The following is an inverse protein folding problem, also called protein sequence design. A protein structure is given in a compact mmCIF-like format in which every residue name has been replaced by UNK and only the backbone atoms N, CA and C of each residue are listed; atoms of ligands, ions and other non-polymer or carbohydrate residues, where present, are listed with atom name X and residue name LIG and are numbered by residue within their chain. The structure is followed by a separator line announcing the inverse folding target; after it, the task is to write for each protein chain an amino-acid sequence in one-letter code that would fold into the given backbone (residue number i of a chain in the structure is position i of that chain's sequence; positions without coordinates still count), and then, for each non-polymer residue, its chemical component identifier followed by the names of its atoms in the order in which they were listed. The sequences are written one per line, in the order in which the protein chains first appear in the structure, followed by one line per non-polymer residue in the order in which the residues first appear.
data_IF_070974364754
#
_entry.id   IF_070974364754
#
_cell.length_a   1.000
_cell.length_b   1.000
_cell.length_c   1.000
_cell.angle_alpha   90.00
_cell.angle_beta   90.00
_cell.angle_gamma   90.00
#
_symmetry.space_group_name_H-M   'P 1'
#
loop_
_entity.id
_entity.type
_entity.pdbx_description
1 polymer ?
#
# COMPACT_ATOMS: atom_id res chain seq x y z
N UNK A 1 9.51 -33.39 7.57
CA UNK A 1 8.83 -33.02 5.97
C UNK A 1 7.52 -34.40 6.22
N UNK A 2 6.50 -34.03 6.60
CA UNK A 2 5.26 -34.48 6.79
C UNK A 2 4.84 -34.84 5.19
N UNK A 3 4.60 -36.60 5.46
CA UNK A 3 3.97 -37.10 3.91
C UNK A 3 2.87 -36.51 4.17
N UNK A 4 1.49 -36.85 2.82
CA UNK A 4 0.35 -36.43 3.01
C UNK A 4 -0.55 -37.28 3.78
N UNK A 5 -0.20 -38.52 4.00
CA UNK A 5 -0.98 -39.40 4.92
C UNK A 5 -0.94 -38.70 6.48
N UNK A 6 0.42 -38.16 6.93
CA UNK A 6 0.27 -37.98 8.00
C UNK A 6 0.31 -35.75 8.52
N UNK A 7 0.08 -35.31 7.18
CA UNK A 7 -0.86 -34.01 7.58
C UNK A 7 -2.13 -34.34 7.15
N UNK A 8 -2.62 -34.96 6.65
CA UNK A 8 -4.20 -35.40 7.19
C UNK A 8 -4.64 -36.05 8.69
N UNK A 9 -3.41 -36.90 9.14
CA UNK A 9 -3.72 -37.06 10.98
C UNK A 9 -3.82 -35.94 11.65
N UNK A 10 -2.66 -34.85 11.31
CA UNK A 10 -2.51 -33.60 11.58
C UNK A 10 -3.67 -32.58 11.75
N UNK A 11 -4.40 -32.71 10.45
CA UNK A 11 -5.56 -31.67 10.39
C UNK A 11 -6.93 -32.50 11.32
N UNK A 12 -7.15 -34.12 10.78
CA UNK A 12 -8.15 -34.71 11.37
C UNK A 12 -8.06 -34.42 13.42
N UNK A 13 -6.99 -34.58 14.04
CA UNK A 13 -6.90 -34.31 15.03
C UNK A 13 -6.71 -32.91 15.91
N UNK A 14 -6.77 -32.14 14.85
CA UNK A 14 -6.22 -30.66 15.59
C UNK A 14 -6.96 -29.43 14.89
N UNK A 15 -7.80 -29.71 13.37
CA UNK A 15 -8.42 -28.73 12.98
C UNK A 15 -10.22 -28.88 12.88
N UNK A 16 -9.73 -30.30 12.60
CA UNK A 16 -11.31 -30.78 11.80
C UNK A 16 -12.52 -30.82 13.16
N UNK A 17 -13.25 -29.75 12.59
CA UNK A 17 -14.03 -30.03 13.55
C UNK A 17 -14.30 -28.23 14.80
N UNK A 18 -13.26 -27.83 14.36
CA UNK A 18 -12.63 -26.86 15.77
C UNK A 18 -12.37 -25.55 14.42
N UNK A 19 -12.54 -25.68 12.87
CA UNK A 19 -11.74 -24.67 12.27
C UNK A 19 -12.47 -23.54 12.69
N UNK A 20 -14.04 -22.73 12.98
CA UNK A 20 -14.29 -21.83 13.13
C UNK A 20 -13.28 -21.41 14.69
N UNK A 21 -13.29 -21.87 15.66
CA UNK A 21 -12.94 -21.34 16.89
C UNK A 21 -11.41 -21.37 16.56
N UNK A 22 -10.68 -22.19 16.04
CA UNK A 22 -9.15 -21.87 15.50
C UNK A 22 -8.83 -20.58 14.50
N UNK A 23 -9.47 -19.99 13.68
CA UNK A 23 -9.75 -19.27 13.29
C UNK A 23 -10.28 -18.15 14.34
N UNK A 24 -11.18 -18.21 14.73
CA UNK A 24 -11.40 -16.83 15.98
C UNK A 24 -10.42 -16.72 16.65
N UNK A 25 -9.40 -17.71 17.31
CA UNK A 25 -8.32 -17.45 18.16
C UNK A 25 -7.03 -16.67 17.19
N UNK A 26 -7.11 -17.07 16.35
CA UNK A 26 -5.83 -16.60 15.24
C UNK A 26 -6.35 -14.91 14.94
N UNK A 27 -7.19 -14.80 14.74
CA UNK A 27 -7.86 -13.23 14.57
C UNK A 27 -7.58 -12.56 16.04
N UNK A 28 -7.82 -12.53 17.51
CA UNK A 28 -7.45 -12.56 18.18
C UNK A 28 -6.48 -12.84 19.04
N UNK A 29 -5.56 -13.49 18.91
CA UNK A 29 -4.13 -13.92 19.62
C UNK A 29 -2.78 -13.80 18.72
N UNK A 30 -3.64 -13.58 17.49
CA UNK A 30 -1.96 -13.98 16.24
C UNK A 30 -1.35 -15.47 16.23
N UNK A 31 -0.70 -15.38 15.28
CA UNK A 31 -0.41 -17.20 15.16
C UNK A 31 0.23 -17.55 16.62
N UNK A 32 1.43 -16.56 17.00
CA UNK A 32 2.39 -17.44 17.95
C UNK A 32 1.54 -18.01 19.12
N UNK A 33 0.31 -16.74 19.82
CA UNK A 33 -0.07 -17.45 20.76
C UNK A 33 -1.12 -18.62 20.78
N UNK A 34 -1.52 -18.66 19.16
CA UNK A 34 -2.31 -19.85 19.24
C UNK A 34 -1.85 -20.81 18.87
N UNK A 35 -0.22 -20.99 18.40
CA UNK A 35 0.35 -21.91 18.48
C UNK A 35 0.46 -22.88 19.94
N UNK A 36 0.48 -21.79 20.81
CA UNK A 36 1.32 -21.95 21.98
C UNK A 36 -0.25 -22.78 22.92
N UNK A 37 -1.57 -21.60 22.75
CA UNK A 37 -2.65 -22.13 23.16
C UNK A 37 -3.34 -23.63 22.98
N UNK A 38 -2.99 -24.06 21.78
CA UNK A 38 -3.58 -25.43 20.87
C UNK A 38 -2.33 -26.77 21.25
N UNK A 39 -1.13 -25.86 21.99
CA UNK A 39 0.13 -27.09 22.06
C UNK A 39 1.06 -27.60 20.56
N UNK A 40 0.87 -27.16 19.03
CA UNK A 40 1.60 -27.73 18.64
C UNK A 40 2.76 -27.07 17.97
N UNK A 41 3.37 -28.21 17.59
CA UNK A 41 4.80 -27.84 16.83
C UNK A 41 4.78 -27.45 16.04
N UNK A 42 5.93 -26.77 15.57
CA UNK A 42 5.74 -25.86 14.43
C UNK A 42 5.38 -26.68 12.66
N UNK A 43 6.55 -27.74 13.23
CA UNK A 43 5.33 -28.36 12.30
C UNK A 43 4.11 -28.57 11.81
N UNK A 44 3.60 -29.72 12.75
CA UNK A 44 1.94 -29.55 12.85
C UNK A 44 1.36 -27.93 12.68
N UNK A 45 1.73 -26.82 13.56
CA UNK A 45 0.96 -26.01 12.83
C UNK A 45 1.14 -25.22 11.61
N UNK A 46 2.51 -25.55 11.11
CA UNK A 46 2.01 -25.01 9.50
C UNK A 46 1.34 -25.40 8.79
N UNK A 47 1.05 -27.13 8.72
CA UNK A 47 -0.19 -27.76 8.18
C UNK A 47 -1.39 -27.50 8.81
N UNK A 48 -2.04 -27.62 10.13
CA UNK A 48 -3.05 -26.66 10.21
C UNK A 48 -3.29 -25.35 9.71
N UNK A 49 -2.30 -24.92 10.02
CA UNK A 49 -1.87 -23.29 9.26
C UNK A 49 -2.46 -23.42 7.43
N UNK A 50 -2.10 -23.43 6.97
CA UNK A 50 -1.76 -24.37 5.33
C UNK A 50 -3.30 -24.73 5.42
N UNK A 51 -4.10 -26.11 6.22
CA UNK A 51 -5.61 -26.13 5.78
C UNK A 51 -6.47 -25.21 6.36
N UNK A 52 -6.15 -24.18 7.33
CA UNK A 52 -7.19 -23.08 7.50
C UNK A 52 -7.37 -22.04 6.57
N UNK A 53 -5.71 -21.60 6.10
CA UNK A 53 -5.79 -20.57 5.02
C UNK A 53 -6.36 -21.03 3.35
N UNK A 54 -6.37 -22.30 3.31
CA UNK A 54 -6.33 -22.81 1.65
C UNK A 54 -8.08 -23.06 2.01
N UNK A 55 -8.54 -23.72 2.51
CA UNK A 55 -9.44 -24.76 2.84
C UNK A 55 -10.68 -23.81 3.65
N UNK A 56 -10.05 -23.10 4.44
CA UNK A 56 -10.96 -21.78 5.47
C UNK A 56 -11.06 -20.45 5.45
N UNK A 57 -10.11 -19.96 4.53
CA UNK A 57 -9.90 -18.52 3.93
C UNK A 57 -9.65 -17.66 4.86
N UNK A 58 -8.50 -18.76 5.81
CA UNK A 58 -8.32 -18.69 7.25
C UNK A 58 -7.94 -16.41 6.74
N UNK A 59 -6.78 -16.25 6.46
CA UNK A 59 -5.84 -14.84 5.80
C UNK A 59 -6.60 -14.01 5.53
N UNK A 60 -7.70 -13.92 4.84
CA UNK A 60 -9.34 -13.51 4.36
C UNK A 60 -9.95 -12.63 5.11
N UNK A 61 -10.50 -13.85 6.07
CA UNK A 61 -11.26 -13.46 7.76
C UNK A 61 -11.07 -12.71 8.53
N UNK A 62 -9.06 -12.89 8.44
CA UNK A 62 -8.48 -12.05 9.72
C UNK A 62 -8.23 -10.90 9.05
N UNK A 63 -8.36 -10.64 7.88
CA UNK A 63 -8.11 -9.17 6.98
C UNK A 63 -9.27 -8.40 7.31
N UNK A 64 -10.48 -9.25 7.26
CA UNK A 64 -11.97 -8.04 6.78
C UNK A 64 -12.27 -8.41 8.37
N UNK A 65 -12.33 -9.17 9.49
CA UNK A 65 -12.35 -8.83 10.69
C UNK A 65 -11.27 -7.54 11.16
N UNK A 66 -10.31 -7.05 10.64
CA UNK A 66 -9.56 -6.31 11.48
C UNK A 66 -9.25 -5.43 10.17
N UNK A 67 -9.74 -4.59 9.17
CA UNK A 67 -10.03 -3.85 8.36
C UNK A 67 -9.16 -3.10 8.33
N UNK A 68 -9.37 -1.92 9.40
CA UNK A 68 -8.92 -0.55 9.08
C UNK A 68 -7.51 -0.56 9.61
N UNK A 69 -6.82 -1.35 10.75
CA UNK A 69 -5.51 -1.80 10.83
C UNK A 69 -4.89 -2.25 9.57
N UNK A 70 -4.93 -2.86 8.38
CA UNK A 70 -4.64 -3.81 7.52
C UNK A 70 -4.28 -2.86 6.18
N UNK A 71 -5.72 -1.94 6.24
CA UNK A 71 -5.54 -0.99 5.57
C UNK A 71 -4.76 0.04 5.88
N UNK A 72 -4.28 0.62 7.43
CA UNK A 72 -3.49 1.60 7.79
C UNK A 72 -2.05 1.24 7.49
N UNK A 73 -1.72 -0.47 7.61
CA UNK A 73 -0.44 -0.90 7.34
C UNK A 73 -0.25 -0.99 5.89
N UNK A 74 -1.19 -0.97 5.05
CA UNK A 74 -0.99 -1.26 3.67
C UNK A 74 -0.43 0.44 3.01
N UNK A 75 -1.56 1.24 3.72
CA UNK A 75 -1.42 2.51 3.20
C UNK A 75 0.13 3.10 3.04
N UNK A 76 0.79 2.69 4.58
CA UNK A 76 1.77 3.27 4.96
C UNK A 76 2.30 2.66 4.16
N UNK A 77 3.04 1.10 4.63
CA UNK A 77 4.02 0.51 4.19
C UNK A 77 3.91 -0.79 3.55
N UNK A 78 2.88 -0.94 2.18
CA UNK A 78 2.38 -1.88 1.32
C UNK A 78 2.57 -2.97 0.94
N UNK A 79 2.23 -3.97 -0.01
CA UNK A 79 1.56 -5.38 0.50
C UNK A 79 2.83 -6.35 0.88
N UNK A 80 4.15 -6.19 0.46
CA UNK A 80 5.23 -6.47 1.07
C UNK A 80 5.16 -6.78 2.58
N UNK A 81 4.64 -5.40 3.30
CA UNK A 81 4.49 -6.00 4.81
C UNK A 81 3.43 -5.98 5.80
N UNK A 82 2.12 -6.14 4.36
CA UNK A 82 1.43 -7.12 5.08
C UNK A 82 1.50 -8.65 4.95
N UNK A 83 2.38 -8.88 3.94
CA UNK A 83 2.54 -10.05 3.92
C UNK A 83 3.82 -10.87 4.79
N UNK A 84 5.04 -10.07 5.45
CA UNK A 84 5.70 -10.31 6.60
C UNK A 84 4.84 -10.82 8.01
N UNK A 85 4.14 -9.43 7.89
CA UNK A 85 3.26 -9.32 9.14
C UNK A 85 2.42 -10.78 9.11
N UNK A 86 1.69 -10.84 7.89
CA UNK A 86 0.69 -12.71 8.06
C UNK A 86 1.40 -13.64 8.33
N UNK A 87 3.05 -13.31 8.15
CA UNK A 87 3.82 -14.70 7.95
C UNK A 87 3.88 -15.35 6.66
N UNK A 88 3.42 -15.15 5.20
CA UNK A 88 2.97 -15.77 4.49
C UNK A 88 3.92 -15.44 3.28
N UNK A 89 5.16 -15.22 3.17
CA UNK A 89 6.68 -14.79 2.30
C UNK A 89 6.51 -16.06 1.29
N UNK A 90 6.32 -17.40 1.57
CA UNK A 90 6.15 -17.83 0.74
C UNK A 90 5.64 -17.94 -0.64
N UNK A 91 5.46 -18.36 -1.97
CA UNK A 91 4.70 -18.35 -3.47
C UNK A 91 3.90 -18.75 -3.28
N UNK A 92 3.41 -20.31 -2.38
CA UNK A 92 2.12 -20.81 -1.86
C UNK A 92 0.82 -19.90 -1.56
N UNK A 93 0.68 -18.99 -0.95
CA UNK A 93 0.04 -17.33 -0.69
C UNK A 93 -0.02 -16.79 -1.78
N UNK A 94 0.63 -16.21 -2.41
CA UNK A 94 0.57 -15.68 -3.66
C UNK A 94 -1.16 -15.22 -4.29
N UNK A 95 -1.71 -16.29 -4.53
CA UNK A 95 -3.43 -16.29 -4.66
C UNK A 95 -4.26 -16.03 -3.79
N UNK A 96 -4.13 -16.37 -2.49
CA UNK A 96 -4.45 -15.76 -1.20
C UNK A 96 -4.15 -14.02 -1.27
N UNK A 97 -3.00 -14.18 -1.17
CA UNK A 97 -2.43 -12.21 -1.08
C UNK A 97 -2.75 -11.57 -2.13
N UNK A 98 -3.24 -11.97 -3.44
CA UNK A 98 -3.79 -11.25 -4.57
C UNK A 98 -5.41 -10.71 -4.05
N UNK A 99 -6.22 -12.06 -3.56
CA UNK A 99 -7.57 -11.82 -2.55
C UNK A 99 -7.49 -10.76 -1.58
N UNK A 100 -6.40 -10.53 -0.74
CA UNK A 100 -6.57 -9.67 0.28
C UNK A 100 -6.12 -8.19 -0.56
N UNK A 101 -4.71 -8.25 -1.56
CA UNK A 101 -4.70 -7.19 -2.15
C UNK A 101 -6.19 -6.66 -3.13
N UNK A 102 -6.74 -7.67 -3.63
CA UNK A 102 -8.02 -6.75 -4.25
C UNK A 102 -8.99 -6.43 -3.43
N UNK A 103 -9.24 -7.05 -2.19
CA UNK A 103 -9.83 -6.30 -1.04
C UNK A 103 -9.77 -5.01 -0.56
N UNK A 104 -8.52 -5.00 -0.11
CA UNK A 104 -7.74 -3.81 0.55
C UNK A 104 -7.83 -2.19 -0.98
N UNK A 105 -8.05 -2.76 -2.36
CA UNK A 105 -7.48 -1.50 -3.26
C UNK A 105 -8.91 -1.39 -3.72
N UNK A 106 -9.66 -2.42 -4.09
CA UNK A 106 -11.01 -2.10 -4.89
C UNK A 106 -12.05 -2.03 -3.67
N UNK A 107 -12.14 -2.02 -2.99
CA UNK A 107 -13.17 -2.64 -1.80
C UNK A 107 -12.97 -1.27 -0.98
N UNK A 108 -11.84 -0.83 -0.61
CA UNK A 108 -11.59 0.07 0.67
C UNK A 108 -10.80 1.41 0.27
N UNK A 109 -10.37 1.56 -1.50
CA UNK A 109 -9.88 2.61 -1.76
C UNK A 109 -7.97 2.79 -1.49
N UNK A 110 -8.11 1.64 -0.68
CA UNK A 110 -6.47 1.55 -0.62
C UNK A 110 -5.21 1.96 -1.31
N UNK A 111 -5.30 1.67 -2.45
CA UNK A 111 -4.47 2.10 -3.54
C UNK A 111 -4.42 3.92 -3.53
N UNK A 112 -5.51 3.94 -3.57
CA UNK A 112 -5.58 5.72 -3.58
C UNK A 112 -4.48 6.52 -2.54
N UNK A 113 -5.31 5.92 -1.66
CA UNK A 113 -4.49 5.95 -0.44
C UNK A 113 -3.10 5.94 -0.25
N UNK A 114 -2.55 4.92 0.10
CA UNK A 114 -1.49 4.31 0.00
C UNK A 114 -0.65 5.28 -1.55
N UNK A 115 -1.19 5.66 -2.99
CA UNK A 115 -0.48 7.20 -3.23
C UNK A 115 -0.69 8.31 -2.78
N UNK A 116 -1.23 8.79 -2.20
CA UNK A 116 -1.97 9.51 -1.45
C UNK A 116 -0.24 10.14 -0.27
N UNK A 117 -0.31 9.26 0.25
CA UNK A 117 0.75 8.77 1.80
C UNK A 117 1.92 9.28 1.29
N UNK A 118 2.81 8.00 -0.10
CA UNK A 118 3.65 8.59 -0.66
C UNK A 118 4.02 9.60 -2.47
N UNK A 119 3.12 10.12 -1.92
CA UNK A 119 3.23 11.05 -2.90
C UNK A 119 4.10 11.64 -3.42
N UNK A 120 5.13 12.19 -2.92
CA UNK A 120 6.57 12.86 -3.62
C UNK A 120 7.28 11.50 -4.47
N UNK A 121 7.43 10.34 -4.12
CA UNK A 121 8.11 9.33 -4.94
C UNK A 121 7.12 8.51 -6.05
N UNK A 122 5.82 8.76 -5.92
CA UNK A 122 5.02 8.16 -7.42
C UNK A 122 5.05 9.49 -8.40
N UNK A 123 5.25 10.54 -8.08
CA UNK A 123 5.35 11.59 -8.75
C UNK A 123 6.69 12.11 -9.80
N UNK A 124 7.53 11.38 -9.00
CA UNK A 124 9.11 11.34 -9.09
C UNK A 124 9.07 10.06 -10.04
N UNK A 125 8.25 8.90 -10.03
CA UNK A 125 8.31 8.20 -10.72
C UNK A 125 7.80 7.99 -12.00
N UNK A 126 6.82 8.64 -11.79
CA UNK A 126 5.45 9.27 -13.19
C UNK A 126 6.49 9.92 -13.67
N UNK A 127 7.45 11.48 -13.11
CA UNK A 127 7.88 12.37 -14.34
C UNK A 127 9.24 11.35 -15.11
N UNK A 128 10.13 10.54 -13.84
CA UNK A 128 11.08 10.22 -14.56
C UNK A 128 10.91 8.84 -15.90
N UNK A 129 9.81 8.07 -15.69
CA UNK A 129 9.65 6.61 -16.06
C UNK A 129 8.28 6.41 -16.62
N UNK A 130 7.25 7.26 -16.26
CA UNK A 130 6.00 7.76 -17.16
C UNK A 130 4.99 6.67 -15.92
N UNK A 131 3.52 6.76 -16.61
CA UNK A 131 2.03 6.19 -15.98
C UNK A 131 2.65 4.62 -15.67
N UNK A 132 2.89 3.93 -16.96
CA UNK A 132 2.60 2.50 -17.05
C UNK A 132 3.92 2.00 -16.37
N UNK A 133 4.63 2.95 -15.79
CA UNK A 133 6.15 2.44 -14.92
C UNK A 133 5.13 2.40 -14.08
N UNK A 134 4.50 3.67 -12.98
CA UNK A 134 3.81 3.61 -11.52
C UNK A 134 2.75 2.51 -11.70
N UNK A 135 2.25 2.46 -13.01
CA UNK A 135 1.29 1.19 -12.93
C UNK A 135 1.38 -0.05 -12.29
N UNK A 136 2.63 -0.50 -13.03
CA UNK A 136 3.41 -1.67 -13.04
C UNK A 136 4.11 -1.78 -11.59
N UNK A 137 4.98 -0.39 -11.02
CA UNK A 137 5.21 -0.87 -9.53
C UNK A 137 4.04 -0.75 -8.27
N UNK A 138 3.05 -0.26 -8.36
CA UNK A 138 1.63 -0.96 -7.66
C UNK A 138 1.21 -1.97 -7.42
N UNK A 139 1.56 -2.54 -8.92
CA UNK A 139 0.92 -3.95 -9.16
C UNK A 139 -0.55 -4.30 -9.95
N UNK A 140 -0.57 -3.02 -10.10
CA UNK A 140 -1.98 -2.66 -10.72
C UNK A 140 -2.42 -2.81 -12.11
N UNK A 141 -1.51 -3.57 -13.45
CA UNK A 141 -1.02 -3.79 -14.91
C UNK A 141 -2.57 -4.74 -14.80
N UNK A 142 -3.28 -5.20 -14.16
CA UNK A 142 -4.50 -6.01 -14.64
C UNK A 142 -5.75 -5.05 -14.80
N UNK A 143 -6.53 -5.91 -16.18
CA UNK A 143 -7.50 -5.06 -16.28
C UNK A 143 -8.78 -4.35 -14.79
N UNK A 144 -8.67 -5.23 -14.29
CA UNK A 144 -9.61 -5.51 -13.17
C UNK A 144 -9.38 -4.13 -12.16
N UNK A 145 -8.05 -3.91 -12.41
CA UNK A 145 -7.78 -2.39 -11.16
C UNK A 145 -7.90 -1.24 -11.93
N UNK A 146 -8.59 -1.16 -13.56
CA UNK A 146 -8.76 -0.07 -14.32
C UNK A 146 -9.07 1.55 -13.67
N UNK A 147 -10.03 0.98 -12.77
CA UNK A 147 -10.96 2.30 -12.53
C UNK A 147 -9.92 2.72 -11.09
N UNK A 148 -9.76 1.72 -10.48
CA UNK A 148 -8.80 2.61 -9.41
C UNK A 148 -7.24 3.31 -10.23
N UNK A 149 -6.87 2.46 -11.41
CA UNK A 149 -5.65 3.63 -11.70
C UNK A 149 -6.39 4.60 -12.27
N UNK A 150 -7.56 4.68 -13.04
CA UNK A 150 -7.81 6.12 -13.50
C UNK A 150 -8.08 7.44 -12.31
N UNK A 151 -8.34 6.81 -11.10
CA UNK A 151 -8.64 7.73 -9.69
C UNK A 151 -7.19 8.17 -9.84
N UNK A 152 -6.08 6.96 -9.52
CA UNK A 152 -4.87 6.88 -8.69
C UNK A 152 -3.70 8.76 -10.28
N UNK A 153 -3.87 8.06 -11.38
CA UNK A 153 -3.56 8.82 -12.54
C UNK A 153 -4.27 10.12 -12.49
N UNK A 154 -5.69 10.85 -12.09
CA UNK A 154 -6.12 12.19 -12.26
C UNK A 154 -5.46 12.37 -11.21
N UNK A 155 -5.23 11.67 -9.40
CA UNK A 155 -5.03 12.44 -8.81
C UNK A 155 -3.31 12.95 -9.01
N UNK A 156 -2.52 12.39 -9.32
CA UNK A 156 -1.28 12.57 -9.82
C UNK A 156 -1.08 13.54 -10.70
N UNK A 157 -1.53 13.47 -11.76
CA UNK A 157 -1.97 14.73 -12.95
C UNK A 157 -1.92 15.88 -12.14
N UNK A 158 -3.31 16.05 -11.62
CA UNK A 158 -3.84 17.59 -10.74
C UNK A 158 -2.80 17.47 -9.68
N UNK A 159 -2.26 16.90 -9.49
CA UNK A 159 -0.55 17.18 -8.43
C UNK A 159 0.36 17.90 -9.24
N UNK A 160 0.75 17.16 -10.94
CA UNK A 160 1.87 17.72 -11.34
C UNK A 160 1.24 19.20 -12.14
N UNK A 161 0.00 19.53 -12.43
CA UNK A 161 -0.48 20.81 -12.94
C UNK A 161 -0.80 21.83 -12.00
N UNK A 162 -0.90 21.32 -10.56
CA UNK A 162 -0.54 22.58 -9.87
C UNK A 162 0.56 22.84 -9.48
N UNK A 163 1.53 22.00 -9.09
CA UNK A 163 2.92 22.26 -9.47
C UNK A 163 3.29 23.00 -10.52
N UNK A 164 3.31 22.78 -11.70
CA UNK A 164 3.82 23.67 -12.83
C UNK A 164 2.88 24.54 -12.66
N UNK A 165 1.74 25.02 -12.65
CA UNK A 165 0.92 26.28 -11.99
C UNK A 165 1.93 27.10 -11.13
N UNK A 166 2.07 26.37 -10.13
CA UNK A 166 2.80 26.89 -9.21
C UNK A 166 4.06 27.93 -9.29
N UNK A 167 5.00 26.98 -9.97
CA UNK A 167 6.10 27.37 -10.89
C UNK A 167 6.13 28.23 -11.27
N UNK A 168 5.64 28.52 -12.55
CA UNK A 168 5.43 29.32 -13.48
C UNK A 168 4.80 30.74 -12.44
N UNK A 169 3.67 30.43 -11.63
CA UNK A 169 3.39 31.92 -11.01
C UNK A 169 4.56 32.15 -10.27
N UNK A 170 5.43 31.74 -9.58
CA UNK A 170 6.70 31.97 -9.22
C UNK A 170 7.81 32.65 -9.88
N UNK A 171 8.08 32.04 -10.98
CA UNK A 171 8.68 32.76 -11.77
C UNK A 171 8.44 33.94 -11.98
N UNK A 172 7.10 34.42 -12.35
CA UNK A 172 6.25 35.52 -12.69
C UNK A 172 6.50 36.49 -11.59
N UNK A 173 7.05 36.13 -10.44
CA UNK A 173 6.74 36.74 -9.15
C UNK A 173 7.85 37.02 -9.14
N UNK A 174 9.04 36.69 -9.66
CA UNK A 174 10.28 37.32 -9.59
C UNK A 174 10.94 38.37 -10.35
N UNK A 175 10.39 38.10 -11.85
CA UNK A 175 10.34 38.36 -12.85
C UNK A 175 9.60 40.30 -12.40
N UNK A 176 8.59 39.94 -12.05
CA UNK A 176 7.98 41.51 -11.54
C UNK A 176 8.61 42.40 -10.61
N UNK A 177 9.43 41.31 -9.68
CA UNK A 177 10.16 41.63 -8.34
C UNK A 177 11.60 42.44 -8.77
N UNK A 178 12.04 42.03 -9.69
CA UNK A 178 13.09 42.16 -11.18
C UNK A 178 13.22 43.27 -11.41
N UNK A 179 11.87 43.60 -12.05
CA UNK A 179 11.63 44.70 -13.13
C UNK A 179 11.20 45.56 -12.14
N UNK A 180 10.94 45.71 -10.59
CA UNK A 180 10.17 46.68 -9.65
C UNK A 180 11.75 47.33 -8.75
N UNK A 181 12.54 46.46 -8.96
CA UNK A 181 13.91 46.24 -8.17
C UNK A 181 14.73 47.26 -9.28
N UNK A 182 14.76 47.12 -10.47
CA UNK A 182 15.65 47.22 -11.47
C UNK A 182 15.47 49.16 -11.28
N UNK A 183 13.84 49.34 -11.93
CA UNK A 183 13.08 50.49 -11.66
C UNK A 183 13.50 51.31 -10.69
N UNK A 184 13.37 50.79 -9.32
CA UNK A 184 13.67 50.84 -8.19
C UNK A 184 15.03 52.00 -8.24
N UNK A 185 15.71 51.17 -8.39
CA UNK A 185 17.36 52.06 -8.98
C UNK A 185 17.85 52.34 -9.83
N UNK A 186 16.97 52.86 -10.91
CA UNK A 186 17.26 53.94 -12.01
C UNK A 186 16.71 55.31 -11.28
N UNK A 187 15.34 55.11 -10.84
CA UNK A 187 14.58 56.40 -10.18
C UNK A 187 15.89 57.00 -9.01
N UNK A 188 16.50 56.14 -8.06
CA UNK A 188 17.77 56.06 -7.31
C UNK A 188 18.99 57.15 -8.08
N UNK A 189 19.01 56.60 -9.48
CA UNK A 189 20.18 57.21 -10.01
C UNK A 189 19.92 58.70 -10.48
N UNK A 190 18.65 58.74 -11.41
CA UNK A 190 17.94 59.77 -11.47
C UNK A 190 18.53 61.54 -10.34
N UNK A 191 17.28 60.44 -9.53
CA UNK A 191 17.34 61.48 -8.33
C UNK A 191 18.81 62.01 -7.65
N UNK A 192 19.75 61.23 -7.86
CA UNK A 192 21.18 61.61 -7.71
C UNK A 192 21.79 62.56 -8.26
N UNK A 193 21.21 62.39 -9.89
CA UNK A 193 21.91 63.29 -10.75
C UNK A 193 20.87 64.72 -11.04
N UNK A 194 19.65 64.80 -10.36
CA UNK A 194 18.71 66.06 -10.58
C UNK A 194 19.14 66.46 -9.29
N UNK A 195 20.12 66.74 -8.12
CA UNK A 195 20.02 67.40 -7.29
C UNK A 195 21.87 67.62 -7.39
N UNK A 196 21.79 68.77 -8.92
CA UNK A 196 22.84 69.75 -8.97
C UNK A 196 22.69 70.82 -9.18
#
# INVERSE_FOLDING_TARGET
MFNDKDKNLVIERFAKGQEDELIRKYIILGPSKMKEEVFLTDEEFEVVFDYLVFENNLLYKCVVANVDFFLDQYVRHGMAHLRDMLGVLNEKYDAICEVIFDFLVISHDGLLLHVIEHRGKYLDSLNEYGSEFVRKVLGVSGAKYSENWEKVLDFLLKSVVKNIVSEKTFEQGIDAFTMIYNGSREQRQITKEGIL
#
